data_IF_664146881363
#
_entry.id   IF_664146881363
#
_cell.length_a   1.000
_cell.length_b   1.000
_cell.length_c   1.000
_cell.angle_alpha   90.00
_cell.angle_beta   90.00
_cell.angle_gamma   90.00
#
_symmetry.space_group_name_H-M   'P 1'
#
loop_
_entity.id
_entity.type
_entity.pdbx_description
1 polymer ?
#
# COMPACT_ATOMS: atom_id res chain seq x y z
N UNK A 1 -13.39 1.91 -7.69
CA UNK A 1 -11.76 2.62 -7.60
C UNK A 1 -10.18 0.95 -7.18
N UNK A 2 -9.53 0.88 -7.77
CA UNK A 2 -8.60 -0.15 -7.32
C UNK A 2 -7.19 0.64 -6.67
N UNK A 3 -6.67 -0.19 -5.32
CA UNK A 3 -5.43 0.60 -5.03
C UNK A 3 -4.47 -0.43 -5.36
N UNK A 4 -3.07 -0.14 -5.61
CA UNK A 4 -2.61 -0.93 -6.18
C UNK A 4 -1.02 -0.58 -5.10
N UNK A 5 -0.52 -1.43 -4.52
CA UNK A 5 0.88 -1.63 -3.56
C UNK A 5 1.76 -2.71 -3.55
N UNK A 6 3.05 -1.87 -3.50
CA UNK A 6 4.29 -2.49 -4.52
C UNK A 6 5.12 -2.24 -2.90
N UNK A 7 4.96 -3.50 -2.14
CA UNK A 7 5.98 -3.74 -0.65
C UNK A 7 7.42 -4.36 -0.45
N UNK A 8 8.56 -3.65 -0.78
CA UNK A 8 9.66 -3.27 -0.92
C UNK A 8 10.22 -3.96 0.46
N UNK A 9 11.86 -4.25 0.49
CA UNK A 9 11.87 -4.56 1.65
C UNK A 9 12.43 -3.34 2.91
N UNK A 10 13.19 -2.45 2.17
CA UNK A 10 13.03 -0.44 2.82
C UNK A 10 11.47 0.22 2.91
N UNK A 11 10.76 -0.08 1.47
CA UNK A 11 9.90 1.11 1.10
C UNK A 11 8.67 0.54 0.57
N UNK A 12 7.75 1.00 1.06
CA UNK A 12 6.20 0.17 0.55
C UNK A 12 5.92 2.11 -0.55
N UNK A 13 5.20 1.60 -1.54
CA UNK A 13 4.81 2.75 -2.78
C UNK A 13 3.35 2.07 -2.98
N UNK A 14 2.18 3.09 -2.88
CA UNK A 14 0.71 2.87 -3.74
C UNK A 14 0.55 4.12 -4.31
N UNK A 15 -0.56 3.92 -5.09
CA UNK A 15 -1.47 4.69 -5.79
C UNK A 15 -3.16 4.10 -6.05
N UNK A 16 -3.55 4.74 -6.35
CA UNK A 16 -4.87 4.30 -7.16
C UNK A 16 -5.11 4.29 -8.23
N UNK A 17 -5.50 3.46 -8.68
CA UNK A 17 -6.56 3.52 -10.30
C UNK A 17 -7.89 3.67 -10.39
N UNK A 18 -8.29 4.29 -11.06
CA UNK A 18 -9.61 4.89 -11.36
C UNK A 18 -10.13 4.72 -12.99
N UNK A 19 -10.69 3.47 -13.56
CA UNK A 19 -10.51 3.50 -15.05
C UNK A 19 -9.07 3.00 -15.00
N UNK A 20 -8.82 4.51 -16.07
CA UNK A 20 -7.48 4.34 -16.37
C UNK A 20 -6.42 5.07 -16.17
N UNK A 21 -6.56 6.38 -15.13
CA UNK A 21 -6.03 7.55 -14.47
C UNK A 21 -5.63 6.53 -13.30
N UNK A 22 -3.81 7.02 -13.31
CA UNK A 22 -3.30 6.72 -12.14
C UNK A 22 -3.39 7.46 -11.33
N UNK A 23 -3.46 7.81 -9.92
CA UNK A 23 -3.27 9.03 -8.93
C UNK A 23 -1.66 8.91 -8.78
N UNK A 24 -1.32 10.41 -8.46
CA UNK A 24 0.00 10.17 -7.98
C UNK A 24 0.77 9.12 -7.21
N UNK A 25 1.74 8.90 -7.46
CA UNK A 25 2.20 7.58 -6.02
C UNK A 25 2.95 7.94 -5.70
N UNK A 26 2.65 7.54 -4.23
CA UNK A 26 2.68 7.68 -2.86
C UNK A 26 3.72 6.54 -2.02
N UNK A 27 4.90 7.49 -1.54
CA UNK A 27 5.86 5.90 -0.96
C UNK A 27 5.76 6.57 0.43
N UNK A 28 6.24 5.28 1.51
CA UNK A 28 6.69 5.20 2.92
C UNK A 28 7.62 3.82 3.18
N UNK A 29 8.23 4.82 4.31
CA UNK A 29 9.40 3.59 4.69
C UNK A 29 9.11 2.11 5.60
N UNK A 30 9.30 1.37 5.09
CA UNK A 30 8.93 0.08 6.54
C UNK A 30 9.90 0.28 7.23
N UNK A 31 9.86 0.77 8.57
CA UNK A 31 10.72 0.60 9.81
C UNK A 31 10.22 0.33 10.42
N UNK A 32 10.94 -0.07 11.42
CA UNK A 32 10.22 -1.90 12.23
C UNK A 32 9.19 -1.96 12.86
N UNK A 33 8.16 -0.86 13.07
CA UNK A 33 7.26 -0.68 13.16
C UNK A 33 5.63 -0.53 11.75
N UNK A 34 6.27 -1.44 10.93
CA UNK A 34 5.42 -1.25 9.46
C UNK A 34 3.73 -1.90 10.06
N UNK A 35 3.22 -1.77 11.26
CA UNK A 35 2.01 -1.93 11.73
C UNK A 35 1.38 -0.37 12.01
N UNK A 36 2.01 0.16 12.20
CA UNK A 36 1.93 1.71 12.30
C UNK A 36 1.22 2.35 10.92
N UNK A 37 2.44 2.30 9.96
CA UNK A 37 2.24 3.17 8.81
C UNK A 37 0.97 3.14 7.92
N UNK A 38 0.65 1.23 7.07
CA UNK A 38 0.02 0.86 6.78
C UNK A 38 -1.30 1.60 6.09
N UNK A 39 -2.18 1.40 7.98
CA UNK A 39 -3.31 1.58 8.05
C UNK A 39 -3.49 3.35 7.89
N UNK A 40 -2.81 4.09 8.39
CA UNK A 40 -2.75 5.63 8.88
C UNK A 40 -3.15 6.46 7.34
N UNK A 41 -2.20 5.93 6.09
CA UNK A 41 -1.95 7.14 4.81
C UNK A 41 -3.21 6.49 3.72
N UNK A 42 -2.94 4.76 4.22
CA UNK A 42 -4.43 4.18 3.14
C UNK A 42 -5.72 4.54 3.59
N UNK A 43 -5.89 4.83 4.79
CA UNK A 43 -7.59 4.83 5.04
C UNK A 43 -7.82 6.63 4.88
N UNK A 44 -6.73 7.13 4.35
CA UNK A 44 -7.16 8.93 3.81
C UNK A 44 -8.06 8.50 2.62
N UNK A 45 -7.64 7.09 1.88
CA UNK A 45 -8.79 6.94 0.51
C UNK A 45 -10.35 6.46 0.75
N UNK A 46 -10.71 6.73 -0.42
CA UNK A 46 -11.44 6.29 -0.47
C UNK A 46 -11.95 4.78 -0.81
N UNK A 47 -12.61 3.80 -0.15
CA UNK A 47 -12.89 2.68 0.59
C UNK A 47 -12.49 1.69 -1.35
N UNK A 48 -11.41 1.51 -1.29
CA UNK A 48 -11.09 0.32 -2.75
C UNK A 48 -12.06 -0.74 -3.11
N UNK A 49 -12.14 -0.86 -4.11
CA UNK A 49 -13.14 -1.75 -4.51
C UNK A 49 -12.25 -3.18 -4.33
N UNK A 50 -11.19 -2.96 -4.45
CA UNK A 50 -10.11 -4.29 -4.80
C UNK A 50 -8.81 -3.45 -4.35
N UNK A 51 -8.24 -4.38 -3.87
CA UNK A 51 -6.50 -3.91 -3.68
C UNK A 51 -5.67 -5.07 -4.24
N UNK A 52 -4.86 -4.90 -4.96
CA UNK A 52 -3.72 -5.74 -5.45
C UNK A 52 -2.64 -5.21 -4.74
N UNK A 53 -1.81 -6.54 -4.27
CA UNK A 53 -0.40 -6.06 -3.30
C UNK A 53 0.52 -7.08 -4.05
N UNK A 54 1.50 -6.51 -4.59
CA UNK A 54 2.78 -7.14 -4.87
C UNK A 54 3.48 -6.60 -3.78
N UNK A 55 3.76 -8.03 -3.08
CA UNK A 55 5.22 -8.19 -1.68
C UNK A 55 6.20 -9.08 -2.30
N UNK A 56 7.63 -8.97 -1.42
CA UNK A 56 8.65 -8.95 -1.76
C UNK A 56 9.17 -8.86 -0.05
N UNK A 57 9.07 -7.55 0.69
CA UNK A 57 9.48 -7.47 1.98
C UNK A 57 9.15 -8.76 3.44
N UNK A 58 8.24 -9.96 2.59
CA UNK A 58 8.20 -10.84 3.34
C UNK A 58 7.28 -11.15 4.51
N UNK A 59 6.58 -11.74 5.36
CA UNK A 59 5.84 -12.65 5.87
C UNK A 59 4.80 -11.12 6.65
N UNK A 60 5.58 -10.67 7.46
CA UNK A 60 5.22 -9.12 8.45
C UNK A 60 4.41 -8.26 7.89
N UNK A 61 4.94 -7.69 6.59
CA UNK A 61 4.46 -6.96 6.02
C UNK A 61 2.95 -6.96 5.07
N UNK A 62 3.02 -8.34 4.51
CA UNK A 62 2.11 -8.95 4.42
C UNK A 62 0.65 -9.21 4.94
N UNK A 63 1.05 -9.32 6.40
CA UNK A 63 0.07 -9.49 7.70
C UNK A 63 -0.71 -8.09 8.28
N UNK A 64 0.37 -6.87 7.74
CA UNK A 64 0.15 -5.34 7.60
C UNK A 64 -1.14 -4.69 7.03
N UNK A 65 -0.90 -5.55 5.01
CA UNK A 65 -1.60 -4.85 4.51
C UNK A 65 -3.07 -5.41 4.20
N UNK A 66 -3.23 -6.12 5.10
CA UNK A 66 -4.34 -7.13 5.18
C UNK A 66 -5.79 -6.71 6.12
#
# INVERSE_FOLDING_TARGET
MKLLIDAGNSHIKWASLEGNELSPMETGTLDADADSILPATIFGLRRPELVVVSNVAGHRVAQAIR
#
